data_IF_070917296900
#
_entry.id   IF_070917296900
#
_cell.length_a   1.000
_cell.length_b   1.000
_cell.length_c   1.000
_cell.angle_alpha   90.00
_cell.angle_beta   90.00
_cell.angle_gamma   90.00
#
_symmetry.space_group_name_H-M   'P 1'
#
loop_
_entity.id
_entity.type
_entity.pdbx_description
1 polymer ?
#
# COMPACT_ATOMS: atom_id res chain seq x y z
N UNK A 1 -14.55 -6.56 -1.62
CA UNK A 1 -15.57 -6.45 -2.82
C UNK A 1 -16.18 -4.94 -3.19
N UNK A 2 -16.00 -5.14 -4.72
CA UNK A 2 -16.77 -3.41 -5.32
C UNK A 2 -18.24 -3.21 -4.76
N UNK A 3 -17.81 -2.02 -4.13
CA UNK A 3 -19.44 -1.92 -3.95
C UNK A 3 -20.25 -1.95 -4.49
N UNK A 4 -19.73 -1.42 -6.57
CA UNK A 4 -20.45 -0.66 -7.36
C UNK A 4 -20.50 0.61 -7.17
N UNK A 5 -20.43 1.55 -6.03
CA UNK A 5 -21.14 2.91 -5.90
C UNK A 5 -19.64 3.54 -6.34
N UNK A 6 -19.88 4.56 -6.87
CA UNK A 6 -18.76 5.55 -7.38
C UNK A 6 -18.12 6.70 -6.34
N UNK A 7 -18.85 6.67 -5.45
CA UNK A 7 -18.51 7.47 -4.31
C UNK A 7 -17.25 6.70 -3.26
N UNK A 8 -17.42 5.46 -3.59
CA UNK A 8 -16.71 4.80 -2.44
C UNK A 8 -15.39 4.72 -2.96
N UNK A 9 -14.44 4.29 -1.92
CA UNK A 9 -13.00 4.60 -2.19
C UNK A 9 -12.20 3.28 -1.12
N UNK A 10 -11.21 2.80 -1.89
CA UNK A 10 -10.68 1.16 -1.82
C UNK A 10 -9.63 1.33 -1.23
N UNK A 11 -8.81 0.45 -0.65
CA UNK A 11 -7.43 -0.11 -0.30
C UNK A 11 -7.42 -1.56 -0.36
N UNK A 12 -6.88 -1.90 -1.85
CA UNK A 12 -6.43 -3.25 -1.69
C UNK A 12 -5.47 -3.77 -1.89
N UNK A 13 -4.74 -4.73 -0.28
CA UNK A 13 -4.07 -5.36 -0.04
C UNK A 13 -3.59 -6.36 -1.14
N UNK A 14 -2.30 -6.64 -1.91
CA UNK A 14 -1.84 -7.72 -2.59
C UNK A 14 -0.50 -8.50 -2.19
N UNK A 15 -0.87 -9.49 -1.74
CA UNK A 15 1.43 -10.28 -1.53
C UNK A 15 1.46 -9.97 -3.01
N UNK A 16 2.78 -9.61 -3.05
CA UNK A 16 3.65 -9.52 -4.07
C UNK A 16 5.06 -10.32 -3.86
N UNK A 17 4.93 -11.90 -3.49
CA UNK A 17 6.05 -12.84 -3.14
C UNK A 17 6.98 -11.93 -2.03
N UNK A 18 8.12 -12.67 -1.59
CA UNK A 18 8.70 -12.97 -0.36
C UNK A 18 9.69 -13.29 -0.42
N UNK A 19 10.40 -13.24 0.77
CA UNK A 19 11.46 -14.74 0.74
C UNK A 19 11.44 -15.95 1.28
N UNK A 20 12.46 -16.97 1.64
CA UNK A 20 12.00 -18.37 2.14
C UNK A 20 11.11 -18.67 3.52
N UNK A 21 9.59 -18.89 3.85
CA UNK A 21 9.53 -18.43 4.69
C UNK A 21 9.94 -20.00 5.90
N UNK A 22 11.10 -19.96 6.42
CA UNK A 22 11.85 -20.83 7.75
C UNK A 22 11.73 -20.25 8.91
N UNK A 23 11.20 -21.59 9.78
CA UNK A 23 10.98 -21.30 10.88
C UNK A 23 13.12 -20.68 11.98
N UNK A 24 12.21 -19.76 12.77
CA UNK A 24 13.75 -18.87 13.55
C UNK A 24 14.46 -18.17 13.00
N UNK A 25 14.17 -17.85 11.52
CA UNK A 25 14.98 -16.96 10.53
C UNK A 25 14.13 -15.93 10.24
N UNK A 26 14.78 -14.73 9.96
CA UNK A 26 13.91 -13.70 9.48
C UNK A 26 13.27 -13.85 7.53
N UNK A 27 12.28 -13.07 7.26
CA UNK A 27 11.74 -13.03 6.14
C UNK A 27 11.42 -11.38 5.22
N UNK A 28 11.20 -11.51 4.19
CA UNK A 28 11.14 -10.51 3.30
C UNK A 28 9.42 -10.54 3.13
N UNK A 29 8.47 -9.88 3.22
CA UNK A 29 7.25 -10.03 2.64
C UNK A 29 6.99 -8.72 1.89
N UNK A 30 6.78 -9.07 0.23
CA UNK A 30 6.54 -8.16 -0.47
C UNK A 30 5.08 -7.61 -0.41
N UNK A 31 4.30 -6.44 -0.25
CA UNK A 31 2.70 -6.19 -0.40
C UNK A 31 2.63 -4.79 -1.68
N UNK A 32 1.77 -4.66 -2.61
CA UNK A 32 1.05 -4.51 -3.21
C UNK A 32 -0.03 -3.46 -2.59
N UNK A 33 -0.40 -2.80 -2.39
CA UNK A 33 -0.88 -1.99 -1.71
C UNK A 33 -1.80 -0.93 -3.00
N UNK A 34 -2.87 -1.39 -4.06
CA UNK A 34 -3.47 0.09 -4.71
C UNK A 34 -4.77 0.58 -4.15
N UNK A 35 -4.30 1.97 -4.03
CA UNK A 35 -5.52 2.92 -2.91
C UNK A 35 -6.17 3.61 -4.39
N UNK A 36 -7.73 3.44 -4.23
CA UNK A 36 -8.60 3.89 -5.07
C UNK A 36 -9.12 4.65 -4.33
N UNK A 37 -9.16 5.85 -5.47
CA UNK A 37 -10.14 6.85 -5.07
C UNK A 37 -11.68 6.98 -5.59
N UNK A 38 -11.96 8.17 -4.99
CA UNK A 38 -13.84 8.32 -5.68
C UNK A 38 -13.49 8.74 -6.96
N UNK A 39 -14.27 8.61 -7.85
CA UNK A 39 -15.02 9.74 -9.17
C UNK A 39 -14.53 10.91 -8.13
N UNK A 40 -13.87 11.91 -9.02
CA UNK A 40 -13.98 13.05 -8.85
C UNK A 40 -13.36 13.73 -7.38
N UNK A 41 -13.10 12.72 -7.20
CA UNK A 41 -12.47 12.66 -5.60
C UNK A 41 -10.83 12.92 -5.51
N UNK A 42 -9.88 13.13 -6.95
CA UNK A 42 -8.80 12.50 -7.17
C UNK A 42 -7.52 13.27 -6.40
N UNK A 43 -7.94 14.89 -5.59
CA UNK A 43 -6.97 15.53 -4.78
C UNK A 43 -7.09 14.64 -3.25
N UNK A 44 -8.19 14.33 -2.97
CA UNK A 44 -8.28 13.90 -1.92
C UNK A 44 -7.50 12.09 -1.94
N UNK A 45 -7.55 11.39 -3.13
CA UNK A 45 -6.41 9.87 -3.07
C UNK A 45 -5.10 10.41 -3.08
N UNK A 46 -4.68 11.65 -3.98
CA UNK A 46 -3.57 12.01 -3.37
C UNK A 46 -3.07 12.35 -2.57
N UNK A 47 -3.74 13.06 -1.29
CA UNK A 47 -3.39 13.24 -0.42
C UNK A 47 -3.05 12.16 0.44
N UNK A 48 -4.46 11.90 0.34
CA UNK A 48 -4.15 10.48 1.58
C UNK A 48 -3.13 9.43 1.27
N UNK A 49 -2.51 9.30 -0.05
CA UNK A 49 -1.31 8.41 -0.52
C UNK A 49 0.08 9.13 -0.05
N UNK A 50 -0.06 10.32 -0.04
CA UNK A 50 1.09 10.70 0.45
C UNK A 50 1.42 10.34 1.95
N UNK A 51 -0.11 10.54 2.83
CA UNK A 51 -0.22 10.59 4.62
C UNK A 51 -0.29 9.00 4.78
N UNK A 52 -0.36 8.30 3.89
CA UNK A 52 0.47 6.57 4.40
C UNK A 52 1.37 6.50 4.03
N UNK A 53 2.37 7.02 2.62
CA UNK A 53 3.40 7.28 3.06
C UNK A 53 4.63 7.50 4.37
N UNK A 54 4.00 9.07 4.23
CA UNK A 54 4.30 10.13 5.66
C UNK A 54 4.50 8.90 6.69
N UNK A 55 3.50 8.18 7.35
CA UNK A 55 3.24 7.59 8.39
C UNK A 55 3.57 6.40 8.59
N UNK A 56 4.08 5.19 7.19
CA UNK A 56 5.27 4.41 7.38
C UNK A 56 6.65 5.05 7.77
N UNK A 57 6.88 6.07 7.00
CA UNK A 57 8.37 6.73 6.88
C UNK A 57 8.64 6.89 9.00
N UNK A 58 7.46 7.68 9.29
CA UNK A 58 7.66 8.19 10.52
C UNK A 58 7.62 6.72 11.31
N UNK A 59 6.67 5.64 11.22
CA UNK A 59 6.53 4.49 12.34
C UNK A 59 7.16 3.28 11.65
N UNK A 60 8.28 3.45 11.33
CA UNK A 60 8.90 1.76 10.50
C UNK A 60 8.73 0.66 11.42
N UNK A 61 8.06 0.72 12.69
CA UNK A 61 8.05 -0.53 13.77
C UNK A 61 7.08 -0.25 14.73
N UNK A 62 5.98 0.05 14.33
CA UNK A 62 4.90 0.10 15.00
C UNK A 62 4.30 -1.09 15.79
N UNK A 63 4.46 -2.20 14.74
CA UNK A 63 3.62 -4.15 14.94
C UNK A 63 4.95 -4.61 14.96
N UNK A 64 4.88 -5.48 15.86
CA UNK A 64 6.26 -6.25 16.50
C UNK A 64 5.85 -7.29 14.81
N UNK A 65 4.46 -7.93 15.12
CA UNK A 65 4.12 -8.59 14.22
C UNK A 65 4.72 -9.06 13.13
N UNK A 66 4.69 -7.66 11.96
CA UNK A 66 4.76 -6.90 10.76
C UNK A 66 6.25 -6.72 10.49
N UNK A 67 6.99 -5.96 11.69
CA UNK A 67 8.38 -5.85 11.82
C UNK A 67 8.76 -4.72 10.96
N UNK A 68 9.51 -4.56 10.65
CA UNK A 68 10.34 -3.15 9.54
C UNK A 68 9.67 -3.02 8.33
N UNK A 69 8.66 -2.29 8.41
CA UNK A 69 8.03 -1.77 7.20
C UNK A 69 8.34 -0.60 6.50
N UNK A 70 8.64 -0.59 5.08
CA UNK A 70 9.14 -0.02 4.20
C UNK A 70 8.74 0.53 3.05
N UNK A 71 7.87 1.35 2.44
CA UNK A 71 7.60 2.05 1.07
C UNK A 71 9.08 1.97 0.22
N UNK A 72 8.67 0.80 -0.72
CA UNK A 72 9.71 -0.05 -2.13
C UNK A 72 9.48 1.50 -2.64
N UNK A 73 10.30 2.71 -3.25
CA UNK A 73 10.21 3.72 -4.22
C UNK A 73 9.53 5.17 -4.10
N UNK A 74 9.66 5.78 -5.39
CA UNK A 74 9.19 6.88 -4.72
C UNK A 74 7.38 7.22 -4.62
N UNK A 75 6.26 7.99 -4.34
CA UNK A 75 5.28 7.86 -4.73
C UNK A 75 5.04 8.30 -6.58
N UNK A 76 4.37 6.90 -6.98
CA UNK A 76 4.21 6.25 -8.61
C UNK A 76 3.04 7.53 -8.75
N UNK A 77 3.12 7.70 -10.20
CA UNK A 77 2.02 8.19 -10.70
C UNK A 77 0.68 7.39 -10.60
N UNK A 78 -0.56 8.06 -10.95
CA UNK A 78 -1.66 7.34 -11.00
C UNK A 78 -2.25 6.89 -12.17
N UNK A 79 -2.84 5.72 -11.99
CA UNK A 79 -3.24 5.10 -13.08
C UNK A 79 -5.06 5.85 -13.12
N UNK A 80 -5.34 6.25 -14.26
CA UNK A 80 -6.71 6.22 -14.87
C UNK A 80 -7.38 5.10 -14.61
N UNK A 81 -8.39 4.81 -14.08
CA UNK A 81 -9.79 4.23 -14.66
C UNK A 81 -10.71 4.86 -15.72
N UNK A 82 -11.11 3.42 -16.69
CA UNK A 82 -11.93 3.83 -17.48
C UNK A 82 -12.88 5.05 -17.12
N UNK A 83 -13.73 4.51 -16.19
CA UNK A 83 -14.62 5.38 -15.09
C UNK A 83 -13.97 6.58 -14.76
N UNK A 84 -12.77 7.18 -14.38
CA UNK A 84 -12.06 8.32 -14.07
C UNK A 84 -11.99 8.03 -12.26
N UNK A 85 -11.39 7.04 -12.27
CA UNK A 85 -11.11 6.82 -10.60
C UNK A 85 -9.73 7.20 -10.88
N UNK A 86 -8.69 7.27 -9.92
CA UNK A 86 -7.23 7.36 -9.62
C UNK A 86 -6.79 6.21 -9.11
N UNK A 87 -6.22 5.26 -9.45
CA UNK A 87 -5.06 3.79 -8.51
C UNK A 87 -4.03 4.51 -8.31
N UNK A 88 -3.37 4.26 -7.10
CA UNK A 88 -2.38 4.51 -6.96
C UNK A 88 -1.40 3.40 -6.41
N UNK A 89 -0.35 2.54 -7.05
CA UNK A 89 -0.42 1.41 -6.87
C UNK A 89 0.84 1.09 -5.56
N UNK A 90 1.23 1.45 -4.22
CA UNK A 90 2.43 1.40 -3.61
C UNK A 90 2.59 -0.07 -3.48
N UNK A 91 4.10 -0.04 -2.94
CA UNK A 91 4.69 -1.41 -2.77
C UNK A 91 5.64 -1.18 -1.43
N UNK A 92 4.79 -2.11 -1.01
CA UNK A 92 5.77 -2.15 0.69
C UNK A 92 6.48 -3.62 0.57
N UNK A 93 7.74 -3.25 1.54
CA UNK A 93 8.40 -4.46 2.02
C UNK A 93 8.26 -4.59 3.89
N UNK A 94 7.66 -5.55 4.14
CA UNK A 94 7.50 -5.97 5.41
C UNK A 94 8.99 -6.84 5.69
N UNK A 95 9.91 -6.58 7.06
CA UNK A 95 10.81 -7.31 7.37
C UNK A 95 11.02 -7.74 8.89
N UNK A 96 10.93 -8.80 8.56
CA UNK A 96 10.43 -9.43 10.13
C UNK A 96 11.99 -10.41 10.92
N UNK A 97 11.88 -10.47 11.87
CA UNK A 97 13.08 -11.43 12.84
C UNK A 97 14.70 -10.65 12.26
N UNK A 98 14.98 -9.55 12.12
CA UNK A 98 16.27 -8.97 12.31
C UNK A 98 16.86 -9.14 13.41
#
# INVERSE_FOLDING_TARGET
TDSGTESDRFMVFRPNGGSNIRNGLGNEQYILVDVIGAKGGNAFVDERVQQIVDYVQQNPMTDDCVGYLQNMGAMPAPIPTTEGRLVYRLQFVATYGE
#
